data_IF_753344486429
#
_entry.id   IF_753344486429
#
_cell.length_a   1.000
_cell.length_b   1.000
_cell.length_c   1.000
_cell.angle_alpha   90.00
_cell.angle_beta   90.00
_cell.angle_gamma   90.00
#
_symmetry.space_group_name_H-M   'P 1'
#
loop_
_entity.id
_entity.type
_entity.pdbx_description
1 polymer ?
#
# COMPACT_ATOMS: atom_id res chain seq x y z
N UNK A 1 5.62 18.99 21.40
CA UNK A 1 5.65 17.94 21.67
C UNK A 1 4.57 17.43 19.91
N UNK A 2 5.73 16.73 19.45
CA UNK A 2 5.58 16.21 18.32
C UNK A 2 5.06 15.17 18.36
N UNK A 3 3.37 14.63 17.89
CA UNK A 3 3.20 13.20 17.87
C UNK A 3 3.68 12.48 16.99
N UNK A 4 4.02 11.00 16.94
CA UNK A 4 4.52 9.98 16.68
C UNK A 4 3.83 9.93 15.36
N UNK A 5 4.32 8.95 14.49
CA UNK A 5 3.86 8.87 12.80
C UNK A 5 2.73 8.14 13.11
N UNK A 6 2.33 7.38 13.95
CA UNK A 6 1.29 6.44 14.11
C UNK A 6 -0.19 6.68 14.63
N UNK A 7 0.02 7.88 14.64
CA UNK A 7 -1.44 8.49 15.35
C UNK A 7 -2.14 9.18 14.53
N UNK A 8 -1.96 9.48 13.24
CA UNK A 8 -2.76 10.06 12.37
C UNK A 8 -3.41 9.30 11.07
N UNK A 9 -3.91 8.06 11.64
CA UNK A 9 -4.64 7.40 10.52
C UNK A 9 -5.88 7.54 10.01
N UNK A 10 -7.17 8.74 11.28
CA UNK A 10 -7.60 9.35 11.16
C UNK A 10 -7.70 10.79 10.94
N UNK A 11 -8.41 11.35 9.66
CA UNK A 11 -8.12 12.88 9.70
C UNK A 11 -9.08 13.86 11.04
N UNK A 12 -8.74 13.93 11.55
CA UNK A 12 -9.06 15.11 12.61
C UNK A 12 -10.20 16.27 12.02
N UNK A 13 -9.79 16.80 11.00
CA UNK A 13 -10.16 18.00 10.58
C UNK A 13 -10.44 17.78 9.02
N UNK A 14 -11.68 17.68 8.09
CA UNK A 14 -11.80 17.73 6.64
C UNK A 14 -12.06 18.92 6.38
N UNK A 15 -11.20 19.24 5.35
CA UNK A 15 -11.64 20.48 4.31
C UNK A 15 -12.51 20.35 3.57
N UNK A 16 -13.23 21.62 3.37
CA UNK A 16 -14.72 21.98 2.40
C UNK A 16 -14.51 21.15 1.09
N UNK A 17 -12.93 21.17 0.77
CA UNK A 17 -12.99 20.38 -0.51
C UNK A 17 -13.11 19.31 -0.08
N UNK A 18 -12.42 17.97 0.61
CA UNK A 18 -12.51 16.43 0.51
C UNK A 18 -13.92 16.86 1.61
N UNK A 19 -14.94 17.11 1.64
CA UNK A 19 -16.74 17.19 2.12
C UNK A 19 -17.01 17.40 0.85
N UNK A 20 -16.91 18.19 -0.39
CA UNK A 20 -17.47 18.38 -1.12
C UNK A 20 -17.28 16.70 -2.15
N UNK A 21 -16.04 16.32 -2.39
CA UNK A 21 -15.50 15.05 -2.80
C UNK A 21 -16.50 13.63 -2.28
N UNK A 22 -16.40 14.55 -0.68
CA UNK A 22 -17.18 13.06 -0.28
C UNK A 22 -18.55 12.72 -0.77
N UNK A 23 -18.95 13.61 -0.76
CA UNK A 23 -20.49 13.97 -0.99
C UNK A 23 -20.88 13.87 -2.60
N UNK A 24 -20.03 14.17 -3.74
CA UNK A 24 -19.85 13.83 -4.33
C UNK A 24 -19.90 12.45 -4.95
N UNK A 25 -19.12 11.78 -4.10
CA UNK A 25 -18.61 10.11 -4.07
C UNK A 25 -20.24 9.55 -3.73
N UNK A 26 -20.52 10.13 -2.64
CA UNK A 26 -22.14 9.44 -2.37
C UNK A 26 -23.15 9.62 -3.47
N UNK A 27 -23.29 11.07 -3.78
CA UNK A 27 -23.90 11.29 -4.90
C UNK A 27 -23.97 10.14 -6.52
N UNK A 28 -22.71 9.74 -6.50
CA UNK A 28 -22.41 9.13 -7.93
C UNK A 28 -22.35 7.91 -7.13
N UNK A 29 -22.59 6.98 -6.01
CA UNK A 29 -22.95 5.82 -5.53
C UNK A 29 -24.37 5.42 -5.83
N UNK A 30 -25.17 6.53 -4.97
CA UNK A 30 -26.49 6.82 -5.35
C UNK A 30 -27.01 6.55 -6.80
N UNK A 31 -26.74 7.13 -7.80
CA UNK A 31 -26.69 7.03 -8.80
C UNK A 31 -26.39 6.22 -9.60
N UNK A 32 -25.45 5.07 -9.24
CA UNK A 32 -25.14 4.12 -10.03
C UNK A 32 -26.28 2.72 -9.41
N UNK A 33 -26.61 2.71 -8.27
CA UNK A 33 -27.22 1.95 -7.72
C UNK A 33 -28.44 2.62 -8.64
N UNK A 34 -29.02 3.60 -8.32
CA UNK A 34 -30.54 4.18 -9.13
C UNK A 34 -30.32 3.16 -10.69
N UNK A 35 -29.24 3.22 -11.36
CA UNK A 35 -29.05 3.12 -12.74
C UNK A 35 -29.38 1.31 -12.69
N UNK A 36 -28.78 0.41 -11.57
CA UNK A 36 -28.76 -1.28 -11.79
C UNK A 36 -29.59 -1.60 -11.17
N UNK A 37 -30.79 -1.08 -9.91
CA UNK A 37 -32.25 -1.28 -9.55
C UNK A 37 -32.85 -0.68 -10.91
N UNK A 38 -32.90 0.30 -11.67
CA UNK A 38 -33.88 0.79 -12.22
C UNK A 38 -35.11 1.55 -11.31
N UNK A 39 -34.63 1.84 -10.30
CA UNK A 39 -36.08 2.24 -8.98
C UNK A 39 -35.78 4.06 -9.18
N UNK A 40 -36.67 4.90 -9.34
CA UNK A 40 -36.82 5.91 -9.48
C UNK A 40 -36.81 6.84 -7.83
N UNK A 41 -36.81 6.08 -6.85
CA UNK A 41 -36.67 6.51 -5.36
C UNK A 41 -35.14 6.91 -5.52
N UNK A 42 -34.12 6.39 -5.99
CA UNK A 42 -32.82 6.87 -5.91
C UNK A 42 -32.35 7.82 -6.65
N UNK A 43 -32.95 8.22 -7.65
CA UNK A 43 -32.83 9.53 -8.67
C UNK A 43 -33.65 10.64 -7.97
N UNK A 44 -34.91 10.82 -7.05
CA UNK A 44 -35.23 11.63 -6.05
C UNK A 44 -34.41 11.83 -4.83
N UNK A 45 -33.67 10.73 -4.30
CA UNK A 45 -32.81 11.32 -3.25
C UNK A 45 -31.59 11.71 -3.46
N UNK A 46 -31.49 11.29 -4.76
CA UNK A 46 -29.51 12.21 -5.68
C UNK A 46 -29.74 13.48 -5.65
N UNK A 47 -30.97 13.66 -6.50
CA UNK A 47 -31.00 15.18 -6.71
C UNK A 47 -30.91 16.17 -5.78
N UNK A 48 -31.65 15.83 -4.48
CA UNK A 48 -32.02 17.11 -3.57
C UNK A 48 -30.34 16.63 -2.97
N UNK A 49 -29.59 15.42 -2.53
CA UNK A 49 -28.20 15.52 -2.12
C UNK A 49 -26.89 15.98 -2.89
N UNK A 50 -27.06 15.89 -3.92
CA UNK A 50 -26.17 17.16 -5.05
C UNK A 50 -26.92 18.58 -4.70
N UNK A 51 -27.35 19.29 -4.69
CA UNK A 51 -27.82 20.86 -4.39
C UNK A 51 -27.53 20.69 -2.96
N UNK A 52 -27.84 19.87 -1.97
CA UNK A 52 -26.88 19.74 -0.12
C UNK A 52 -25.00 19.49 -0.76
N UNK A 53 -24.85 18.99 -1.79
CA UNK A 53 -23.44 19.09 -1.47
C UNK A 53 -22.84 20.38 -1.51
N UNK A 54 -23.40 20.92 -2.96
CA UNK A 54 -23.09 22.24 -3.41
C UNK A 54 -23.70 23.65 -2.25
N UNK A 55 -25.09 23.39 -1.74
CA UNK A 55 -24.69 24.55 -0.95
C UNK A 55 -24.30 24.80 0.42
N UNK A 56 -24.28 23.40 0.98
CA UNK A 56 -24.13 22.98 2.41
C UNK A 56 -22.90 21.90 2.79
N UNK A 57 -21.12 21.82 2.05
CA UNK A 57 -20.67 20.93 2.02
C UNK A 57 -20.52 20.25 3.46
N UNK A 58 -20.90 21.19 4.58
CA UNK A 58 -20.53 20.71 6.11
C UNK A 58 -21.43 19.77 6.66
N UNK A 59 -22.92 19.47 5.69
CA UNK A 59 -23.50 18.61 5.81
C UNK A 59 -23.41 17.29 6.33
N UNK A 60 -22.24 17.29 5.32
CA UNK A 60 -21.40 15.78 5.02
C UNK A 60 -20.31 15.06 6.03
N UNK A 61 -20.24 16.47 6.43
CA UNK A 61 -19.02 15.82 7.90
C UNK A 61 -18.76 14.95 8.40
N UNK A 62 -19.98 14.01 9.16
CA UNK A 62 -20.03 12.32 9.70
C UNK A 62 -20.13 11.81 8.50
N UNK A 63 -20.61 11.93 7.44
CA UNK A 63 -19.94 11.23 6.42
C UNK A 63 -19.15 10.81 5.95
N UNK A 64 -17.83 12.24 5.58
CA UNK A 64 -16.92 12.31 5.01
C UNK A 64 -15.95 11.40 6.05
N UNK A 65 -16.18 11.67 7.27
CA UNK A 65 -15.10 11.54 8.59
C UNK A 65 -15.19 9.82 8.10
N UNK A 66 -16.43 9.19 8.29
CA UNK A 66 -16.55 7.60 8.13
C UNK A 66 -15.75 7.59 6.68
N UNK A 67 -16.30 7.86 5.19
CA UNK A 67 -15.68 7.33 4.00
C UNK A 67 -13.80 7.97 3.86
N UNK A 68 -13.59 8.95 4.35
CA UNK A 68 -12.09 9.03 4.99
C UNK A 68 -11.59 7.82 5.18
N UNK A 69 -12.02 7.83 7.02
CA UNK A 69 -11.25 6.62 7.29
C UNK A 69 -11.32 5.00 7.19
N UNK A 70 -12.33 5.00 6.30
CA UNK A 70 -12.66 3.90 5.85
C UNK A 70 -11.59 3.73 4.58
N UNK A 71 -11.56 4.75 3.79
CA UNK A 71 -11.00 5.01 2.74
C UNK A 71 -8.85 4.42 2.82
N UNK A 72 -8.94 5.45 4.35
CA UNK A 72 -7.43 4.84 4.51
C UNK A 72 -7.09 3.79 5.50
N UNK A 73 -8.12 2.89 6.16
CA UNK A 73 -8.16 1.55 6.30
C UNK A 73 -7.88 0.87 5.24
N UNK A 74 -8.88 1.11 4.55
CA UNK A 74 -8.86 0.08 2.68
C UNK A 74 -7.63 0.13 2.39
N UNK A 75 -6.52 1.33 2.10
CA UNK A 75 -5.64 1.77 1.26
C UNK A 75 -4.09 1.20 1.93
N UNK A 76 -4.24 0.91 3.57
CA UNK A 76 -2.77 0.20 4.33
C UNK A 76 -3.16 -0.99 4.33
N UNK A 77 -4.35 -1.98 4.15
CA UNK A 77 -5.07 -2.69 3.65
C UNK A 77 -4.32 -4.02 2.69
N UNK A 78 -5.05 -2.92 1.56
CA UNK A 78 -4.83 -3.30 -0.22
C UNK A 78 -3.28 -3.30 -0.14
N UNK A 79 -2.80 -1.84 0.39
CA UNK A 79 -0.62 -2.07 0.23
C UNK A 79 0.34 -2.91 0.72
N UNK A 80 -0.47 -3.02 1.73
CA UNK A 80 0.31 -4.41 2.45
C UNK A 80 -0.45 -6.37 1.50
N UNK A 81 -1.65 -6.11 1.26
CA UNK A 81 -1.97 -7.55 0.13
C UNK A 81 -0.90 -7.52 -0.90
N UNK A 82 -1.08 -6.21 -1.73
CA UNK A 82 -0.49 -5.93 -2.73
C UNK A 82 1.28 -6.04 -2.64
N UNK A 83 0.97 -5.76 -2.26
CA UNK A 83 3.40 -5.99 -1.58
C UNK A 83 3.26 -7.75 -1.27
N UNK A 84 2.56 -8.36 -0.40
CA UNK A 84 2.42 -9.67 -0.29
C UNK A 84 1.88 -10.29 -1.86
N UNK A 85 1.22 -10.18 -2.23
CA UNK A 85 1.08 -10.68 -3.75
C UNK A 85 2.35 -11.08 -4.81
N UNK A 86 3.12 -9.64 -4.85
CA UNK A 86 4.34 -9.02 -5.63
C UNK A 86 5.46 -10.06 -5.07
N UNK A 87 5.48 -9.82 -3.36
CA UNK A 87 5.99 -10.83 -3.07
C UNK A 87 6.56 -12.50 -3.32
N UNK A 88 5.19 -13.11 -3.62
CA UNK A 88 4.91 -13.82 -3.75
C UNK A 88 5.10 -14.54 -5.28
N UNK A 89 4.65 -13.68 -5.88
CA UNK A 89 4.74 -14.14 -7.36
C UNK A 89 5.94 -13.44 -8.14
N UNK A 90 7.16 -12.55 -7.64
CA UNK A 90 8.41 -12.21 -8.12
C UNK A 90 9.39 -12.71 -7.32
N UNK A 91 9.35 -12.29 -5.86
CA UNK A 91 10.64 -12.43 -5.21
C UNK A 91 10.63 -13.93 -4.70
N UNK A 92 9.37 -14.83 -4.51
CA UNK A 92 9.56 -16.43 -4.06
C UNK A 92 10.16 -17.12 -5.25
N UNK A 93 9.19 -16.98 -6.52
CA UNK A 93 9.77 -18.20 -7.45
C UNK A 93 11.61 -17.66 -7.85
N UNK A 94 12.00 -16.23 -8.02
CA UNK A 94 13.29 -16.14 -8.13
C UNK A 94 14.08 -17.05 -7.01
N UNK A 95 13.80 -16.80 -5.74
CA UNK A 95 14.45 -17.76 -4.85
C UNK A 95 14.11 -18.84 -5.10
N UNK A 96 13.18 -19.76 -5.00
CA UNK A 96 13.00 -20.57 -5.28
C UNK A 96 13.97 -21.33 -6.97
N UNK A 97 13.72 -20.76 -7.85
CA UNK A 97 14.24 -20.95 -8.72
C UNK A 97 16.20 -20.93 -8.62
N UNK A 98 16.44 -19.86 -7.86
CA UNK A 98 18.01 -19.94 -7.00
C UNK A 98 18.28 -21.03 -6.65
N UNK A 99 17.67 -21.52 -5.90
CA UNK A 99 17.71 -22.41 -4.75
C UNK A 99 17.82 -23.78 -5.43
N UNK A 100 17.08 -24.06 -6.37
CA UNK A 100 17.02 -25.42 -7.08
C UNK A 100 18.17 -25.82 -8.07
N UNK A 101 18.80 -23.95 -8.58
CA UNK A 101 20.08 -24.29 -9.48
C UNK A 101 20.92 -24.54 -8.49
N UNK A 102 21.23 -24.76 -7.34
CA UNK A 102 22.19 -25.47 -6.61
C UNK A 102 22.71 -24.21 -6.44
N UNK A 103 22.62 -22.83 -6.57
CA UNK A 103 23.81 -21.91 -6.48
C UNK A 103 23.88 -20.90 -5.14
N UNK A 104 23.66 -22.06 -3.70
CA UNK A 104 23.91 -21.78 -2.09
C UNK A 104 24.94 -20.73 -2.26
N UNK A 105 24.91 -19.16 -3.11
CA UNK A 105 26.17 -18.41 -2.32
C UNK A 105 26.24 -17.72 -1.02
N UNK A 106 25.22 -17.89 -0.45
CA UNK A 106 25.30 -17.80 1.11
C UNK A 106 25.48 -19.11 1.86
N UNK A 107 26.42 -20.12 1.51
CA UNK A 107 26.56 -21.47 1.81
C UNK A 107 25.63 -21.64 3.00
N UNK A 108 24.31 -21.00 3.05
CA UNK A 108 23.88 -21.37 4.49
C UNK A 108 23.23 -22.74 4.84
N UNK A 109 23.71 -23.59 3.77
CA UNK A 109 23.87 -25.52 4.81
C UNK A 109 24.89 -25.71 5.52
N UNK A 110 25.91 -25.22 5.27
CA UNK A 110 27.39 -24.82 5.72
C UNK A 110 27.26 -24.06 7.32
N UNK A 111 26.78 -23.14 7.21
CA UNK A 111 26.72 -22.30 8.37
C UNK A 111 26.36 -22.66 9.24
N UNK A 112 27.01 -22.61 11.27
CA UNK A 112 26.76 -22.98 12.13
C UNK A 112 26.41 -25.05 11.98
N UNK A 113 26.73 -25.08 11.02
CA UNK A 113 26.57 -27.03 11.12
C UNK A 113 28.14 -28.27 11.30
N UNK A 114 29.04 -26.77 11.09
CA UNK A 114 30.63 -27.71 10.93
C UNK A 114 31.51 -26.81 11.44
N UNK A 115 32.42 -27.52 11.85
CA UNK A 115 33.76 -26.62 12.49
C UNK A 115 34.63 -26.10 11.83
N UNK A 116 34.39 -26.20 10.71
CA UNK A 116 34.88 -25.18 9.34
C UNK A 116 34.10 -23.82 8.82
N UNK A 117 35.06 -23.38 8.56
CA UNK A 117 34.83 -21.61 8.32
C UNK A 117 34.40 -21.28 6.87
N UNK A 118 33.05 -21.00 7.02
CA UNK A 118 32.52 -20.16 5.58
C UNK A 118 33.20 -19.22 4.87
N UNK A 119 33.83 -18.67 5.70
CA UNK A 119 34.98 -17.59 5.15
C UNK A 119 35.89 -17.95 3.97
N UNK A 120 36.01 -17.68 2.78
CA UNK A 120 36.83 -17.94 1.82
C UNK A 120 38.19 -16.93 2.12
N UNK A 121 38.91 -17.90 2.59
CA UNK A 121 40.76 -17.38 2.62
C UNK A 121 40.87 -16.50 1.16
N UNK A 122 40.85 -15.58 1.34
CA UNK A 122 41.82 -14.37 0.02
C UNK A 122 43.55 -14.55 0.29
N UNK A 123 43.92 -15.74 -0.10
CA UNK A 123 45.14 -15.54 -0.46
C UNK A 123 45.69 -14.87 -2.26
N UNK A 124 45.58 -14.17 -1.36
CA UNK A 124 45.54 -13.42 -3.38
C UNK A 124 47.42 -12.13 -2.62
N UNK A 125 48.35 -12.28 -3.07
CA UNK A 125 49.21 -11.26 -2.69
C UNK A 125 48.94 -9.55 -3.83
N UNK A 126 48.32 -9.07 -3.04
CA UNK A 126 48.11 -7.69 -4.06
C UNK A 126 49.19 -6.98 -4.74
N UNK A 127 48.53 -6.80 -5.99
CA UNK A 127 50.12 -6.52 -7.20
C UNK A 127 49.66 -4.82 -7.21
N UNK A 128 50.35 -4.10 -7.52
CA UNK A 128 50.30 -2.42 -8.06
C UNK A 128 49.29 -2.35 -9.43
N UNK A 129 49.08 -3.73 -10.36
CA UNK A 129 47.92 -3.69 -11.49
C UNK A 129 46.73 -3.59 -10.75
N UNK A 130 46.23 -3.76 -9.46
CA UNK A 130 45.27 -4.01 -8.89
C UNK A 130 44.68 -2.60 -8.62
N UNK A 131 45.39 -1.93 -8.08
CA UNK A 131 45.27 -0.56 -7.81
C UNK A 131 44.58 0.11 -8.87
N UNK A 132 44.45 -0.36 -10.03
CA UNK A 132 44.41 0.22 -10.88
C UNK A 132 42.62 -0.25 -11.89
N UNK A 133 43.01 -1.65 -11.26
CA UNK A 133 41.65 -2.07 -11.46
C UNK A 133 40.99 -3.12 -10.23
N UNK A 134 40.48 -2.67 -9.59
CA UNK A 134 39.74 -3.03 -8.07
C UNK A 134 38.64 -3.88 -8.31
N UNK A 135 37.94 -4.20 -9.15
CA UNK A 135 36.72 -5.12 -9.33
C UNK A 135 36.69 -6.24 -10.24
#
# INVERSE_FOLDING_TARGET
MSPGPVGDIIPRKLSTKQLIDAGSALVLILLIIGFFTGNMLFYKLAIPALLINMTIPRFYYPFGIFWYSLSSILGFVVSRILLTIVYIIMVIPVGLLRRLMGKDTMCLKKFKKDRSSTLKFRDYTFSSKDITNPY
#
